data_IF_538757594562
#
_entry.id   IF_538757594562
#
_cell.length_a   1.000
_cell.length_b   1.000
_cell.length_c   1.000
_cell.angle_alpha   90.00
_cell.angle_beta   90.00
_cell.angle_gamma   90.00
#
_symmetry.space_group_name_H-M   'P 1'
#
loop_
_entity.id
_entity.type
_entity.pdbx_description
1 polymer ?
#
# COMPACT_ATOMS: atom_id res chain seq x y z
N UNK A 1 -35.73 -6.09 4.96
CA UNK A 1 -34.79 -5.98 6.15
C UNK A 1 -33.22 -6.63 6.29
N UNK A 2 -32.29 -5.94 6.16
CA UNK A 2 -31.07 -5.65 6.09
C UNK A 2 -30.33 -7.33 7.29
N UNK A 3 -30.26 -8.28 7.10
CA UNK A 3 -29.88 -9.25 8.03
C UNK A 3 -28.08 -8.84 8.66
N UNK A 4 -27.24 -8.02 9.48
CA UNK A 4 -26.76 -7.84 9.33
C UNK A 4 -25.89 -8.94 10.18
N UNK A 5 -24.77 -9.41 9.53
CA UNK A 5 -24.20 -10.93 9.69
C UNK A 5 -22.96 -10.27 10.29
N UNK A 6 -23.07 -10.75 11.73
CA UNK A 6 -22.14 -10.76 13.17
C UNK A 6 -20.41 -10.98 12.45
N UNK A 7 -20.27 -11.61 11.76
CA UNK A 7 -18.70 -12.36 11.41
C UNK A 7 -18.28 -11.51 10.26
N UNK A 8 -18.83 -10.38 9.54
CA UNK A 8 -18.60 -9.58 8.74
C UNK A 8 -17.89 -7.99 9.58
N UNK A 9 -18.82 -8.54 10.48
CA UNK A 9 -18.76 -6.55 11.62
C UNK A 9 -17.41 -7.45 12.30
N UNK A 10 -17.38 -8.46 12.65
CA UNK A 10 -16.23 -8.76 13.73
C UNK A 10 -14.62 -8.84 12.75
N UNK A 11 -14.55 -9.00 11.96
CA UNK A 11 -13.35 -8.84 11.03
C UNK A 11 -13.03 -7.35 10.60
N UNK A 12 -14.29 -6.71 10.28
CA UNK A 12 -13.75 -5.08 9.99
C UNK A 12 -13.04 -4.52 11.53
N UNK A 13 -13.64 -4.50 12.60
CA UNK A 13 -13.27 -4.20 13.76
C UNK A 13 -11.40 -4.54 14.15
N UNK A 14 -11.06 -6.13 13.68
CA UNK A 14 -9.48 -6.57 13.87
C UNK A 14 -9.17 -5.77 12.45
N UNK A 15 -9.65 -5.95 11.61
CA UNK A 15 -8.90 -4.63 10.10
C UNK A 15 -8.61 -3.25 10.55
N UNK A 16 -9.70 -2.35 11.33
CA UNK A 16 -9.81 -1.46 11.70
C UNK A 16 -8.37 -1.03 13.03
N UNK A 17 -8.35 -2.27 13.68
CA UNK A 17 -7.33 -1.94 14.61
C UNK A 17 -5.87 -2.40 14.22
N UNK A 18 -5.52 -3.31 13.11
CA UNK A 18 -4.25 -3.77 12.61
C UNK A 18 -4.30 -2.29 11.83
N UNK A 19 -5.26 -1.56 11.32
CA UNK A 19 -4.52 -0.02 10.38
C UNK A 19 -4.73 0.73 11.57
N UNK A 20 -5.07 0.99 12.57
CA UNK A 20 -4.62 1.82 13.64
C UNK A 20 -2.78 1.69 13.54
N UNK A 21 -2.78 0.56 14.14
CA UNK A 21 -1.61 -0.02 14.52
C UNK A 21 -0.25 0.08 13.33
N UNK A 22 -0.62 0.49 11.83
CA UNK A 22 -0.02 0.80 11.11
C UNK A 22 0.33 2.15 10.78
N UNK A 23 -0.80 3.37 10.87
CA UNK A 23 -0.92 4.53 11.12
C UNK A 23 0.14 4.95 12.36
N UNK A 24 -0.21 4.30 13.22
CA UNK A 24 0.88 5.04 14.66
C UNK A 24 2.33 4.32 14.45
N UNK A 25 2.57 3.66 13.27
CA UNK A 25 3.79 3.38 12.72
C UNK A 25 4.72 4.14 11.81
N UNK A 26 3.61 4.65 10.99
CA UNK A 26 3.71 5.61 9.98
C UNK A 26 4.43 7.08 10.66
N UNK A 27 3.32 7.14 11.76
CA UNK A 27 3.28 7.93 12.26
C UNK A 27 4.34 8.39 13.31
N UNK A 28 4.85 7.81 13.48
CA UNK A 28 5.80 7.61 14.72
C UNK A 28 7.31 7.88 13.94
N UNK A 29 7.37 7.26 12.55
CA UNK A 29 8.51 7.21 11.71
C UNK A 29 8.22 8.99 10.96
N UNK A 30 7.29 10.01 11.22
CA UNK A 30 6.68 10.57 10.59
C UNK A 30 6.26 10.88 8.89
N UNK A 31 5.99 9.67 8.44
CA UNK A 31 6.17 9.20 7.56
C UNK A 31 4.10 9.24 7.03
N UNK A 32 4.03 9.91 5.80
CA UNK A 32 2.67 10.47 5.26
C UNK A 32 2.26 9.38 4.79
N UNK A 33 1.37 8.23 5.21
CA UNK A 33 0.96 7.17 4.05
C UNK A 33 -0.08 7.56 3.24
N UNK A 34 0.01 7.29 1.73
CA UNK A 34 -1.19 7.70 1.05
C UNK A 34 -1.75 6.11 0.17
N UNK A 35 -2.61 6.14 0.18
CA UNK A 35 -3.80 4.89 -0.02
C UNK A 35 -4.19 5.20 -1.96
N UNK A 36 -4.01 4.53 -3.01
CA UNK A 36 -4.48 5.20 -4.23
C UNK A 36 -5.14 4.00 -4.66
N UNK A 37 -6.73 4.21 -4.94
CA UNK A 37 -7.15 3.39 -5.35
C UNK A 37 -7.59 3.59 -6.96
N UNK A 38 -7.45 2.74 -7.64
CA UNK A 38 -8.16 3.27 -8.88
C UNK A 38 -8.65 1.72 -9.72
N UNK A 39 -9.70 1.73 -10.82
CA UNK A 39 -9.84 1.07 -11.84
C UNK A 39 -8.67 0.35 -12.50
N UNK A 40 -9.10 -1.01 -12.81
CA UNK A 40 -7.77 -1.38 -13.84
C UNK A 40 -7.79 -0.29 -14.90
N UNK A 41 -6.37 -0.31 -15.34
CA UNK A 41 -6.39 0.83 -16.18
C UNK A 41 -6.28 2.18 -16.58
N UNK A 42 -6.81 2.88 -15.63
CA UNK A 42 -7.43 3.82 -14.82
C UNK A 42 -5.89 4.66 -14.86
N UNK A 43 -4.51 4.12 -15.03
CA UNK A 43 -3.69 5.18 -15.23
C UNK A 43 -2.63 5.12 -13.58
N UNK A 44 -3.24 4.45 -12.45
CA UNK A 44 -2.72 4.76 -11.03
C UNK A 44 -0.80 4.71 -11.21
N UNK A 45 -0.01 3.59 -12.07
CA UNK A 45 0.95 3.48 -12.36
C UNK A 45 1.65 4.80 -12.99
N UNK A 46 0.93 5.41 -13.82
CA UNK A 46 1.46 6.82 -14.72
C UNK A 46 1.55 7.66 -13.65
N UNK A 47 0.74 8.05 -12.95
CA UNK A 47 0.29 8.71 -11.55
C UNK A 47 1.40 8.63 -10.97
N UNK A 48 1.85 7.42 -10.27
CA UNK A 48 2.93 7.22 -9.60
C UNK A 48 4.34 7.55 -10.01
N UNK A 49 4.62 7.03 -11.01
CA UNK A 49 6.29 7.11 -11.51
C UNK A 49 6.01 8.51 -12.24
N UNK A 50 4.92 9.37 -12.38
CA UNK A 50 5.23 10.75 -12.43
C UNK A 50 4.89 11.72 -10.90
N UNK A 51 4.67 11.10 -10.36
CA UNK A 51 4.93 11.90 -9.08
C UNK A 51 6.32 11.57 -8.71
N UNK A 52 6.76 10.41 -8.61
CA UNK A 52 8.03 10.23 -8.09
C UNK A 52 9.29 11.05 -9.06
N UNK A 53 9.07 10.72 -10.03
CA UNK A 53 10.10 11.83 -11.41
C UNK A 53 9.81 13.04 -10.82
N UNK A 54 8.41 13.59 -10.52
CA UNK A 54 8.41 15.01 -10.09
C UNK A 54 8.85 15.18 -9.01
N UNK A 55 8.97 14.42 -7.84
CA UNK A 55 9.44 15.21 -6.44
C UNK A 55 10.91 14.64 -6.54
N UNK A 56 11.36 13.99 -7.14
CA UNK A 56 13.08 13.79 -7.04
C UNK A 56 13.64 14.34 -6.59
N UNK A 57 14.85 13.93 -5.46
CA UNK A 57 15.61 14.94 -4.53
C UNK A 57 14.51 15.84 -3.89
N UNK A 58 13.49 16.07 -3.70
CA UNK A 58 12.53 16.79 -2.57
C UNK A 58 12.13 16.33 -1.84
N UNK A 59 11.99 14.74 -1.88
CA UNK A 59 11.62 13.75 -0.37
C UNK A 59 11.76 12.70 -1.05
N UNK A 60 11.65 12.01 0.55
CA UNK A 60 12.04 10.62 0.21
C UNK A 60 10.43 9.47 0.20
N UNK A 61 10.63 8.80 -0.96
CA UNK A 61 9.20 8.03 -1.34
C UNK A 61 9.52 6.46 -1.48
N UNK A 62 8.44 5.72 -1.02
CA UNK A 62 8.42 4.55 -1.03
C UNK A 62 6.80 4.32 -1.33
N UNK A 63 7.39 2.74 -1.73
CA UNK A 63 5.92 2.44 -2.74
C UNK A 63 5.48 0.86 -2.11
N UNK A 64 4.32 0.77 -1.65
CA UNK A 64 3.35 -0.85 -1.73
C UNK A 64 2.35 -1.05 -2.61
N UNK A 65 2.94 -1.92 -3.22
CA UNK A 65 2.35 -2.29 -4.37
C UNK A 65 1.03 -3.40 -4.36
N UNK A 66 -0.27 -3.24 -4.11
CA UNK A 66 -0.76 -4.54 -4.25
C UNK A 66 -1.69 -5.31 -5.44
N UNK A 67 -0.94 -6.49 -6.40
CA UNK A 67 -1.56 -6.93 -7.08
C UNK A 67 -1.89 -8.19 -7.12
N UNK A 68 -2.49 -8.80 -7.79
CA UNK A 68 -3.11 -9.98 -8.36
C UNK A 68 -2.35 -11.05 -8.89
N UNK A 69 -1.39 -10.26 -10.23
CA UNK A 69 -0.62 -10.85 -10.97
C UNK A 69 0.60 -10.90 -10.12
N UNK A 70 1.49 -12.20 -9.94
CA UNK A 70 2.61 -12.70 -9.92
C UNK A 70 3.47 -11.90 -10.32
N UNK A 71 3.44 -10.97 -11.02
CA UNK A 71 4.61 -10.45 -11.59
C UNK A 71 4.66 -8.78 -11.68
N UNK A 72 5.86 -8.28 -11.25
CA UNK A 72 6.07 -7.41 -10.16
C UNK A 72 6.20 -6.00 -11.40
N UNK A 73 5.33 -5.97 -12.84
CA UNK A 73 6.10 -4.93 -13.40
C UNK A 73 5.57 -3.66 -12.92
N UNK A 74 5.00 -3.41 -12.12
CA UNK A 74 4.78 -1.91 -11.19
C UNK A 74 5.80 -1.50 -10.17
N UNK A 75 6.23 -2.98 -9.62
CA UNK A 75 7.53 -2.76 -8.71
C UNK A 75 8.43 -2.17 -9.13
N UNK A 76 9.05 -2.76 -10.07
CA UNK A 76 10.23 -2.84 -10.84
C UNK A 76 10.42 -1.71 -11.64
N UNK A 77 9.60 -0.91 -12.14
CA UNK A 77 9.66 0.46 -12.75
C UNK A 77 9.73 1.35 -11.16
N UNK A 78 9.33 1.28 -10.33
CA UNK A 78 9.68 1.88 -9.04
C UNK A 78 11.18 1.84 -9.12
N UNK A 79 11.24 0.69 -8.62
CA UNK A 79 12.78 0.37 -8.28
C UNK A 79 13.48 0.65 -9.33
N UNK A 80 13.48 0.79 -10.39
CA UNK A 80 14.38 1.11 -11.61
C UNK A 80 13.87 2.60 -11.67
N UNK A 81 13.08 3.20 -11.56
CA UNK A 81 13.48 5.03 -10.83
C UNK A 81 14.15 5.20 -9.89
N UNK A 82 14.58 4.83 -9.31
CA UNK A 82 15.82 4.50 -7.75
C UNK A 82 14.85 4.86 -6.26
N UNK A 83 13.74 4.64 -6.03
CA UNK A 83 12.72 4.65 -5.13
C UNK A 83 12.33 2.95 -4.46
N UNK A 84 12.41 2.76 -3.49
CA UNK A 84 11.74 1.40 -2.70
C UNK A 84 10.88 1.20 -2.96
N UNK A 85 10.35 0.27 -3.21
CA UNK A 85 9.31 -0.54 -3.51
C UNK A 85 9.25 -2.61 -3.12
N UNK A 86 7.99 -2.19 -2.27
CA UNK A 86 7.43 -3.61 -2.02
C UNK A 86 5.79 -3.94 -2.69
N UNK A 87 6.58 -5.67 -3.17
CA UNK A 87 4.99 -5.84 -4.00
C UNK A 87 4.52 -6.78 -2.79
N UNK A 88 3.12 -6.88 -2.95
CA UNK A 88 1.89 -7.91 -1.74
C UNK A 88 1.20 -8.55 -2.72
N UNK A 89 1.29 -9.59 -3.21
CA UNK A 89 0.87 -10.75 -3.87
C UNK A 89 -0.62 -10.58 -3.33
N UNK A 90 -1.83 -10.20 -3.38
CA UNK A 90 -3.10 -10.64 -2.94
C UNK A 90 -3.89 -11.66 -2.88
N UNK A 91 -3.06 -12.78 -3.48
CA UNK A 91 -3.66 -14.33 -3.74
C UNK A 91 -5.17 -14.34 -4.41
N UNK A 92 -5.25 -13.52 -5.20
CA UNK A 92 -6.69 -13.22 -5.70
C UNK A 92 -7.53 -12.44 -5.20
N UNK A 93 -7.12 -11.69 -4.18
CA UNK A 93 -7.73 -10.71 -3.19
C UNK A 93 -7.85 -9.43 -4.05
N UNK A 94 -9.40 -8.92 -4.44
CA UNK A 94 -9.37 -7.52 -4.86
C UNK A 94 -9.39 -6.14 -4.18
N UNK A 95 -8.44 -6.36 -3.07
CA UNK A 95 -8.34 -5.19 -2.16
C UNK A 95 -7.11 -5.40 -1.18
N UNK A 96 -6.22 -4.36 -0.50
CA UNK A 96 -5.17 -4.88 0.56
C UNK A 96 -5.76 -4.56 1.67
N UNK A 97 -5.46 -5.10 2.38
CA UNK A 97 -5.95 -4.67 4.08
C UNK A 97 -5.09 -4.63 4.61
N UNK A 98 -5.26 -4.58 6.31
CA UNK A 98 -3.79 -3.94 7.26
C UNK A 98 -2.81 -5.07 7.72
N UNK A 99 -3.47 -6.28 7.31
CA UNK A 99 -2.31 -7.31 7.72
C UNK A 99 -1.55 -7.39 6.61
N UNK A 100 -1.83 -7.25 5.03
CA UNK A 100 -1.04 -6.99 4.50
C UNK A 100 -0.11 -5.96 4.60
N UNK A 101 -0.49 -4.47 4.95
CA UNK A 101 0.04 -3.80 4.66
C UNK A 101 1.55 -4.02 6.11
N UNK A 102 0.84 -4.64 7.13
CA UNK A 102 1.74 -4.65 8.43
C UNK A 102 2.87 -5.80 7.86
N UNK A 103 2.31 -6.88 7.05
CA UNK A 103 3.62 -7.24 6.51
C UNK A 103 4.65 -6.63 5.45
N UNK A 104 4.23 -5.45 5.03
CA UNK A 104 4.99 -5.05 4.04
C UNK A 104 5.47 -3.44 4.70
N UNK A 105 4.44 -3.29 5.48
CA UNK A 105 5.65 -1.66 5.90
C UNK A 105 7.38 -2.29 6.85
N UNK A 106 7.47 -3.29 6.98
CA UNK A 106 8.85 -3.55 7.62
C UNK A 106 9.96 -3.72 6.79
N UNK A 107 9.88 -3.91 5.71
CA UNK A 107 10.26 -4.07 4.04
C UNK A 107 11.04 -2.67 3.89
N UNK A 108 10.20 -1.55 3.82
CA UNK A 108 10.70 -0.16 3.53
C UNK A 108 11.25 0.50 4.51
N UNK A 109 12.40 1.03 4.25
CA UNK A 109 13.40 1.82 5.22
C UNK A 109 12.48 3.36 5.64
N UNK A 110 11.69 3.43 6.68
CA UNK A 110 10.83 4.43 7.15
C UNK A 110 11.61 5.44 7.66
N UNK A 111 12.76 5.20 8.88
CA UNK A 111 13.65 5.76 9.37
C UNK A 111 14.79 6.74 8.58
N UNK A 112 14.90 6.36 7.00
CA UNK A 112 15.90 7.03 6.42
C UNK A 112 15.51 8.03 5.23
#
# INVERSE_FOLDING_TARGET
>A
MKTKVPVVEQILNANDSLAAQNRARLDAAGVVGMNIMASPGAGKTSVILQTIAGLDGRIHLGVIEGDTAAVTIDADKILSAGMPAVQINTGGQCHLDAVMLAGALPQLPLED
#
